data_IF_753528208781
#
_entry.id   IF_753528208781
#
_cell.length_a   1.000
_cell.length_b   1.000
_cell.length_c   1.000
_cell.angle_alpha   90.00
_cell.angle_beta   90.00
_cell.angle_gamma   90.00
#
_symmetry.space_group_name_H-M   'P 1'
#
loop_
_entity.id
_entity.type
_entity.pdbx_description
1 polymer ?
#
# COMPACT_ATOMS: atom_id res chain seq x y z
N UNK A 1 7.73 24.40 -9.19
CA UNK A 1 7.65 26.05 -9.25
C UNK A 1 9.37 26.12 -9.12
N UNK A 2 9.64 26.14 -10.71
CA UNK A 2 11.34 26.66 -10.89
C UNK A 2 11.65 27.07 -10.69
N UNK A 3 11.55 28.53 -10.28
CA UNK A 3 11.95 29.56 -9.93
C UNK A 3 12.25 30.22 -8.58
N UNK A 4 11.31 28.93 -7.81
CA UNK A 4 11.97 29.06 -6.32
C UNK A 4 13.40 27.53 -6.20
N UNK A 5 13.44 27.29 -6.93
CA UNK A 5 15.33 26.32 -7.19
C UNK A 5 16.15 28.12 -7.11
N UNK A 6 15.97 29.16 -7.69
CA UNK A 6 17.17 29.97 -7.79
C UNK A 6 17.36 30.50 -6.33
N UNK A 7 18.46 30.68 -6.40
CA UNK A 7 19.45 31.34 -4.79
C UNK A 7 18.61 32.26 -3.83
N UNK A 8 18.22 33.51 -4.69
CA UNK A 8 17.69 34.58 -4.09
C UNK A 8 16.20 33.96 -3.84
N UNK A 9 15.40 33.69 -4.37
CA UNK A 9 14.13 33.40 -4.27
C UNK A 9 13.83 32.32 -3.02
N UNK A 10 14.63 31.10 -2.97
CA UNK A 10 14.85 30.05 -2.72
C UNK A 10 15.28 30.77 -0.96
N UNK A 11 16.51 31.70 -1.07
CA UNK A 11 16.91 31.92 0.23
C UNK A 11 15.63 32.91 0.86
N UNK A 12 15.00 33.82 0.13
CA UNK A 12 13.79 34.13 0.82
C UNK A 12 12.58 33.19 1.43
N UNK A 13 12.19 32.31 0.80
CA UNK A 13 11.24 31.57 1.59
C UNK A 13 11.82 30.68 2.04
N UNK A 14 13.04 30.62 2.38
CA UNK A 14 14.15 29.94 3.60
C UNK A 14 13.21 31.02 4.93
N UNK A 15 13.77 32.08 5.24
CA UNK A 15 13.14 32.97 5.74
C UNK A 15 12.04 33.02 6.17
N UNK A 16 10.71 32.20 5.94
CA UNK A 16 9.28 31.80 6.09
C UNK A 16 8.71 30.90 5.96
N UNK A 17 9.80 29.68 5.65
CA UNK A 17 9.56 28.29 6.04
C UNK A 17 10.64 27.39 5.91
N UNK A 18 11.06 26.35 6.57
CA UNK A 18 12.13 25.33 6.84
C UNK A 18 11.94 24.46 5.16
N UNK A 19 10.63 24.55 4.49
CA UNK A 19 10.13 23.90 3.32
C UNK A 19 11.22 24.10 2.00
N UNK A 20 11.60 23.55 1.44
CA UNK A 20 11.66 24.11 0.10
C UNK A 20 11.25 23.54 -1.26
N UNK A 21 11.01 24.47 -1.81
CA UNK A 21 10.04 24.05 -3.33
C UNK A 21 11.17 22.76 -4.20
N UNK A 22 10.18 21.89 -4.23
CA UNK A 22 10.10 20.40 -5.19
C UNK A 22 9.78 21.08 -6.79
N UNK A 23 11.10 20.26 -7.37
CA UNK A 23 10.70 20.27 -9.25
C UNK A 23 9.78 18.61 -9.45
N UNK A 24 9.36 18.61 -10.56
CA UNK A 24 9.49 17.66 -11.23
C UNK A 24 10.58 16.84 -11.82
N UNK A 25 10.89 15.76 -11.39
CA UNK A 25 11.76 15.20 -12.00
C UNK A 25 11.05 14.04 -13.07
N UNK A 26 11.40 14.21 -14.65
CA UNK A 26 10.77 13.28 -15.87
C UNK A 26 11.19 11.66 -15.65
N UNK A 27 12.36 11.30 -14.21
CA UNK A 27 12.57 9.84 -14.88
C UNK A 27 11.89 9.20 -13.33
N UNK A 28 11.31 9.93 -12.10
CA UNK A 28 11.09 9.92 -10.92
C UNK A 28 8.93 9.35 -11.31
N UNK A 29 8.38 8.63 -11.14
CA UNK A 29 7.14 8.72 -11.11
C UNK A 29 6.26 9.25 -10.14
N UNK A 30 6.76 9.44 -8.81
CA UNK A 30 5.66 10.10 -7.86
C UNK A 30 6.59 11.61 -7.56
N UNK A 31 7.77 11.90 -8.73
CA UNK A 31 7.86 13.57 -8.35
C UNK A 31 6.73 14.50 -8.78
N UNK A 32 6.01 14.29 -9.73
CA UNK A 32 4.70 15.40 -9.52
C UNK A 32 3.79 15.91 -8.59
N UNK A 33 3.16 13.65 -7.71
CA UNK A 33 3.12 14.22 -6.88
C UNK A 33 3.45 14.99 -5.37
N UNK A 34 5.24 14.43 -5.39
CA UNK A 34 5.78 15.22 -4.09
C UNK A 34 6.06 16.92 -4.50
N UNK A 35 5.83 17.37 -5.55
CA UNK A 35 5.97 18.85 -6.00
C UNK A 35 4.37 19.17 -5.93
N UNK A 36 3.70 18.35 -6.10
CA UNK A 36 2.23 19.01 -5.90
C UNK A 36 2.37 19.19 -4.28
N UNK A 37 2.05 18.07 -3.90
CA UNK A 37 2.23 18.11 -2.46
C UNK A 37 3.26 19.36 -1.25
N UNK A 38 4.30 19.64 -2.18
CA UNK A 38 4.74 20.53 -1.73
C UNK A 38 4.67 21.79 -1.97
N UNK A 39 3.78 22.00 -3.18
CA UNK A 39 3.26 23.63 -3.69
C UNK A 39 2.11 24.05 -2.83
N UNK A 40 1.58 22.97 -2.17
CA UNK A 40 0.19 23.26 -1.83
C UNK A 40 0.58 23.88 0.33
N UNK A 41 1.80 22.83 0.72
CA UNK A 41 2.74 23.20 1.34
C UNK A 41 2.99 24.99 1.67
N UNK A 42 3.82 25.06 0.52
CA UNK A 42 4.26 26.45 0.81
C UNK A 42 3.58 27.71 0.14
N UNK A 43 2.10 27.04 -0.76
CA UNK A 43 1.72 28.39 -1.04
C UNK A 43 1.33 29.69 -0.28
N UNK A 44 0.90 29.62 0.89
CA UNK A 44 0.52 30.29 1.45
C UNK A 44 1.74 31.82 1.70
N UNK A 45 2.85 31.12 2.16
CA UNK A 45 4.00 31.79 1.95
C UNK A 45 4.72 32.86 1.14
N UNK A 46 3.81 32.50 -0.22
CA UNK A 46 4.52 33.20 -1.57
C UNK A 46 3.93 34.39 -1.97
N UNK A 47 2.81 34.69 -0.86
CA UNK A 47 2.30 36.33 -1.47
C UNK A 47 3.52 36.97 -0.87
N UNK A 48 4.17 36.70 0.49
CA UNK A 48 5.21 37.56 1.89
C UNK A 48 6.71 37.44 0.73
N UNK A 49 6.88 36.25 -0.23
CA UNK A 49 8.39 37.05 -1.17
C UNK A 49 8.01 38.48 -1.37
N UNK A 50 7.06 38.98 -1.57
CA UNK A 50 7.27 40.39 -2.55
C UNK A 50 7.81 40.39 -3.89
N UNK A 51 7.47 39.14 -5.00
CA UNK A 51 8.52 38.88 -6.11
C UNK A 51 7.33 38.61 -6.86
N UNK A 52 7.19 39.82 -7.96
CA UNK A 52 5.97 39.65 -8.78
C UNK A 52 6.01 38.31 -10.10
N UNK A 53 7.39 38.14 -9.92
CA UNK A 53 6.96 37.21 -11.02
C UNK A 53 6.71 35.39 -10.82
N UNK A 54 6.90 35.38 -8.98
CA UNK A 54 6.14 34.61 -8.30
C UNK A 54 4.68 34.85 -8.43
N UNK A 55 4.57 35.90 -8.12
CA UNK A 55 2.88 35.89 -8.28
C UNK A 55 2.37 35.89 -9.05
N UNK A 56 2.72 36.00 -10.22
CA UNK A 56 1.96 35.35 -11.40
C UNK A 56 2.23 34.12 -11.70
N UNK A 57 3.30 33.41 -11.17
CA UNK A 57 3.35 31.95 -11.20
C UNK A 57 2.35 31.20 -10.20
N UNK A 58 1.25 31.77 -9.17
CA UNK A 58 0.40 31.33 -8.12
C UNK A 58 -0.87 31.07 -9.30
N UNK A 59 -1.41 29.59 -8.74
CA UNK A 59 -2.12 28.89 -9.31
C UNK A 59 -3.63 29.63 -9.08
N UNK A 60 -4.52 29.32 -9.46
CA UNK A 60 -6.00 30.48 -9.55
C UNK A 60 -6.83 29.77 -8.43
N UNK A 61 -8.11 29.91 -7.81
CA UNK A 61 -8.38 28.92 -7.32
C UNK A 61 -9.37 27.98 -7.66
N UNK A 62 -9.61 28.20 -8.67
CA UNK A 62 -9.89 26.94 -9.72
C UNK A 62 -8.86 25.90 -10.10
N UNK A 63 -7.56 25.91 -10.41
CA UNK A 63 -6.51 25.48 -10.99
C UNK A 63 -6.21 24.26 -9.19
N UNK A 64 -6.11 25.61 -8.05
CA UNK A 64 -5.59 24.94 -6.63
C UNK A 64 -7.07 23.56 -6.53
N UNK A 65 -8.44 23.70 -6.42
CA UNK A 65 -9.11 22.62 -6.44
C UNK A 65 -8.45 21.58 -7.73
N UNK A 66 -8.44 21.46 -8.65
CA UNK A 66 -7.89 20.70 -9.49
C UNK A 66 -6.55 20.25 -8.92
N UNK A 67 -5.85 20.70 -8.67
CA UNK A 67 -4.20 20.25 -7.95
C UNK A 67 -4.70 19.51 -6.89
N UNK A 68 -6.00 19.73 -5.82
CA UNK A 68 -6.59 18.70 -4.76
C UNK A 68 -6.78 17.76 -5.22
N UNK A 69 -8.12 17.86 -6.18
CA UNK A 69 -8.29 16.38 -6.98
C UNK A 69 -7.16 15.97 -7.42
N UNK A 70 -6.73 16.09 -7.87
CA UNK A 70 -5.20 15.53 -8.85
C UNK A 70 -4.26 14.66 -7.57
N UNK A 71 -4.08 15.51 -6.96
CA UNK A 71 -3.43 14.86 -5.56
C UNK A 71 -4.06 14.07 -4.80
N UNK A 72 -5.06 13.82 -4.90
CA UNK A 72 -5.52 12.51 -4.57
C UNK A 72 -5.35 11.48 -5.10
N UNK A 73 -6.12 11.53 -6.20
CA UNK A 73 -5.79 10.18 -7.65
C UNK A 73 -4.30 9.85 -7.78
N UNK A 74 -3.63 10.98 -7.29
CA UNK A 74 -2.13 10.06 -7.40
C UNK A 74 -1.47 10.06 -5.89
N UNK A 75 -2.01 10.06 -4.71
CA UNK A 75 -1.93 9.78 -3.14
C UNK A 75 -2.63 8.02 -3.82
N UNK A 76 -3.72 7.78 -4.02
CA UNK A 76 -3.95 6.51 -3.83
C UNK A 76 -3.41 5.17 -4.94
N UNK A 77 -2.91 6.22 -5.99
CA UNK A 77 -2.09 5.38 -7.33
C UNK A 77 -0.89 4.80 -6.09
N UNK A 78 -0.26 6.02 -5.62
CA UNK A 78 0.82 5.85 -5.00
C UNK A 78 0.65 4.89 -3.96
N UNK A 79 0.10 4.90 -3.25
CA UNK A 79 -0.47 4.12 -2.16
C UNK A 79 -0.59 2.53 -2.92
N UNK A 80 -1.53 2.21 -3.77
CA UNK A 80 -1.11 0.70 -4.58
C UNK A 80 0.01 0.08 -5.35
N UNK A 81 0.72 0.82 -5.60
CA UNK A 81 2.65 0.80 -6.14
C UNK A 81 3.41 0.83 -4.54
N UNK A 82 2.86 1.28 -3.59
CA UNK A 82 3.67 0.79 -2.50
C UNK A 82 3.09 -1.12 -1.95
N UNK A 83 1.53 -0.98 -2.15
CA UNK A 83 0.92 -2.15 -1.58
C UNK A 83 1.89 -3.27 -1.94
N UNK A 84 1.79 -3.48 -3.52
CA UNK A 84 2.62 -4.21 -4.37
C UNK A 84 3.68 -4.36 -4.54
N UNK A 85 4.75 -3.54 -3.70
CA UNK A 85 6.19 -3.37 -3.58
C UNK A 85 6.48 -4.30 -1.71
N UNK A 86 5.04 -4.42 -1.06
CA UNK A 86 5.77 -5.11 0.26
C UNK A 86 6.01 -6.31 -0.17
N UNK A 87 6.43 -7.26 0.62
CA UNK A 87 7.77 -8.49 1.13
C UNK A 87 6.54 -9.34 1.06
N UNK A 88 5.20 -8.64 1.78
CA UNK A 88 4.24 -10.03 2.32
C UNK A 88 3.00 -9.87 1.18
N UNK A 89 3.00 -9.20 -0.16
CA UNK A 89 2.11 -9.21 -0.89
C UNK A 89 2.34 -10.50 -1.48
N UNK A 90 1.36 -11.16 -1.92
CA UNK A 90 1.35 -12.37 -2.52
C UNK A 90 0.64 -12.38 -4.07
N UNK A 91 0.57 -13.31 -4.55
CA UNK A 91 -0.08 -12.80 -6.03
C UNK A 91 -1.46 -13.15 -5.93
N UNK A 92 -2.15 -13.41 -4.86
CA UNK A 92 -4.06 -13.20 -4.57
C UNK A 92 -4.20 -12.06 -4.15
N UNK A 93 -3.21 -10.88 -3.88
CA UNK A 93 -3.50 -9.93 -3.10
C UNK A 93 -3.11 -8.80 -4.51
N UNK A 94 -2.03 -9.12 -5.67
CA UNK A 94 -1.54 -8.35 -6.82
C UNK A 94 -2.70 -8.95 -7.78
N UNK A 95 -3.75 -9.60 -7.64
CA UNK A 95 -4.44 -9.36 -8.10
C UNK A 95 -5.75 -8.96 -7.89
N UNK A 96 -6.19 -8.98 -6.85
CA UNK A 96 -7.32 -8.33 -6.26
C UNK A 96 -6.77 -6.60 -6.50
N UNK A 97 -5.89 -6.46 -5.98
CA UNK A 97 -5.43 -4.93 -6.10
C UNK A 97 -5.30 -4.39 -7.84
N UNK A 98 -5.23 -5.55 -8.42
CA UNK A 98 -5.12 -5.35 -9.74
C UNK A 98 -6.55 -4.77 -10.63
N UNK A 99 -7.87 -6.37 -10.06
CA UNK A 99 -9.42 -5.90 -10.16
C UNK A 99 -9.63 -4.21 -9.69
N UNK A 100 -9.44 -4.32 -8.68
CA UNK A 100 -9.75 -2.82 -8.56
C UNK A 100 -9.25 -1.46 -9.36
N UNK A 101 -7.97 -1.81 -9.87
CA UNK A 101 -7.93 -0.92 -10.44
C UNK A 101 -8.36 -0.74 -11.74
N UNK A 102 -8.88 -2.12 -12.17
CA UNK A 102 -9.51 -1.89 -13.42
C UNK A 102 -10.96 -1.20 -13.56
N UNK A 103 -11.67 -1.64 -11.96
CA UNK A 103 -12.86 -1.13 -11.99
C UNK A 103 -13.20 0.45 -11.93
N UNK A 104 -12.08 1.13 -11.38
CA UNK A 104 -11.89 2.42 -11.33
C UNK A 104 -11.21 3.21 -12.74
N UNK A 105 -10.00 2.50 -13.49
CA UNK A 105 -9.90 2.49 -15.04
C UNK A 105 -9.29 1.56 -15.63
N UNK A 106 -10.92 1.38 -16.39
CA UNK A 106 -11.04 0.09 -17.14
C UNK A 106 -10.34 0.25 -18.46
N UNK A 107 -9.69 1.36 -18.97
CA UNK A 107 -8.74 1.26 -19.88
C UNK A 107 -7.11 0.32 -19.59
N UNK A 108 -6.87 -0.06 -18.26
CA UNK A 108 -6.27 -0.56 -17.72
C UNK A 108 -6.09 -2.27 -17.69
N UNK A 109 -7.35 -2.11 -18.18
CA UNK A 109 -7.60 -3.94 -18.85
C UNK A 109 -6.53 -4.54 -19.30
N UNK A 110 -6.44 -3.51 -20.60
CA UNK A 110 -5.11 -4.36 -21.61
C UNK A 110 -3.94 -4.58 -20.94
N UNK A 111 -3.36 -4.00 -19.48
CA UNK A 111 -2.48 -4.24 -18.93
C UNK A 111 -2.37 -5.05 -17.61
N UNK A 112 -3.29 -5.19 -17.01
CA UNK A 112 -3.64 -5.36 -15.56
C UNK A 112 -4.57 -6.86 -15.78
N UNK A 113 -5.47 -6.91 -16.57
CA UNK A 113 -6.36 -7.98 -16.89
C UNK A 113 -5.81 -9.60 -16.60
N UNK A 114 -6.57 -10.27 -15.96
CA UNK A 114 -5.94 -11.58 -16.52
C UNK A 114 -5.31 -12.35 -17.04
N UNK A 115 -5.85 -11.77 -18.23
CA UNK A 115 -6.09 -12.34 -20.12
C UNK A 115 -4.86 -11.05 -20.58
N UNK A 116 -4.52 -10.11 -20.05
CA UNK A 116 -3.81 -9.15 -20.86
C UNK A 116 -2.53 -10.02 -21.40
N UNK A 117 -2.11 -9.14 -22.74
CA UNK A 117 -1.12 -9.74 -23.53
C UNK A 117 0.34 -9.89 -22.50
N UNK A 118 0.52 -9.29 -21.58
CA UNK A 118 1.56 -9.06 -20.79
C UNK A 118 1.91 -10.73 -19.99
N UNK A 119 0.77 -11.12 -19.54
CA UNK A 119 0.69 -12.26 -18.60
C UNK A 119 1.36 -13.61 -19.73
N UNK A 120 2.08 -14.42 -19.20
CA UNK A 120 2.78 -15.04 -20.29
C UNK A 120 2.15 -16.69 -19.85
N UNK A 121 1.72 -17.01 -18.70
CA UNK A 121 1.21 -18.28 -18.47
C UNK A 121 -0.36 -18.08 -17.29
N UNK A 122 -1.04 -17.72 -17.96
CA UNK A 122 -2.28 -17.48 -17.78
C UNK A 122 -3.22 -18.01 -16.38
N UNK A 123 -3.14 -19.74 -17.08
CA UNK A 123 -3.39 -20.73 -16.99
C UNK A 123 -2.77 -20.92 -15.29
N UNK A 124 -1.55 -20.81 -15.00
CA UNK A 124 -0.35 -21.20 -13.95
C UNK A 124 -1.10 -20.10 -12.83
N UNK A 125 -1.19 -18.54 -13.45
CA UNK A 125 -1.63 -17.57 -12.34
C UNK A 125 -2.32 -17.69 -12.14
N UNK A 126 -3.79 -18.12 -12.71
CA UNK A 126 -5.17 -18.46 -12.00
C UNK A 126 -5.00 -18.94 -11.34
N UNK A 127 -4.56 -20.61 -11.22
CA UNK A 127 -3.84 -21.78 -10.80
C UNK A 127 -3.81 -21.09 -8.98
N UNK A 128 -2.42 -20.74 -8.86
CA UNK A 128 -1.79 -20.12 -7.98
C UNK A 128 -2.86 -18.87 -7.10
N UNK A 129 -3.68 -18.11 -7.80
CA UNK A 129 -4.22 -17.36 -7.39
C UNK A 129 -5.63 -17.67 -6.31
N UNK A 130 -6.22 -19.18 -7.40
CA UNK A 130 -7.29 -19.31 -6.77
C UNK A 130 -6.74 -20.39 -5.33
N UNK A 131 -5.78 -21.11 -5.67
CA UNK A 131 -5.04 -21.94 -4.59
C UNK A 131 -4.88 -20.89 -3.19
N UNK A 132 -4.43 -19.74 -3.38
CA UNK A 132 -3.96 -18.53 -2.60
C UNK A 132 -5.01 -17.90 -2.21
N UNK A 133 -6.23 -17.50 -2.49
CA UNK A 133 -7.20 -17.27 -2.08
C UNK A 133 -8.30 -18.44 -1.51
N UNK A 134 -7.94 -19.61 -1.16
CA UNK A 134 -8.61 -20.73 -0.28
C UNK A 134 -9.41 -21.26 -1.22
N UNK A 135 -9.32 -21.46 -2.99
CA UNK A 135 -10.25 -22.16 -3.46
C UNK A 135 -9.99 -22.83 -4.52
N UNK A 136 -9.29 -23.48 -3.74
CA UNK A 136 -8.18 -24.52 -4.62
C UNK A 136 -9.51 -25.63 -5.41
N UNK A 137 -10.34 -25.83 -4.98
CA UNK A 137 -11.83 -26.60 -5.37
C UNK A 137 -12.61 -26.42 -6.56
N UNK A 138 -12.02 -25.19 -7.06
CA UNK A 138 -12.87 -24.71 -8.13
C UNK A 138 -11.25 -25.07 -9.44
N UNK A 139 -10.56 -25.18 -8.90
CA UNK A 139 -9.29 -25.67 -10.69
C UNK A 139 -9.98 -26.08 -11.48
N UNK A 140 -9.63 -25.84 -12.30
CA UNK A 140 -9.53 -26.42 -13.54
C UNK A 140 -8.44 -27.88 -13.84
N UNK A 141 -8.75 -28.63 -14.57
CA UNK A 141 -8.03 -30.11 -14.77
C UNK A 141 -6.41 -29.11 -15.79
N UNK A 142 -6.54 -28.39 -16.51
CA UNK A 142 -5.48 -27.60 -17.22
C UNK A 142 -4.51 -26.73 -15.71
N UNK A 143 -5.61 -25.83 -14.95
CA UNK A 143 -4.74 -25.12 -13.84
C UNK A 143 -3.88 -25.97 -13.14
N UNK A 144 -4.73 -27.02 -12.55
CA UNK A 144 -4.10 -28.62 -11.50
C UNK A 144 -2.70 -28.66 -12.45
N UNK A 145 -2.97 -28.88 -13.52
CA UNK A 145 -2.07 -29.58 -14.48
C UNK A 145 -0.73 -28.55 -14.67
N UNK A 146 -0.97 -26.94 -14.59
CA UNK A 146 0.04 -25.86 -14.42
C UNK A 146 0.66 -26.06 -13.24
N UNK A 147 -0.24 -26.02 -12.14
CA UNK A 147 0.31 -26.03 -10.78
C UNK A 147 1.43 -26.97 -10.41
N UNK A 148 0.86 -28.17 -10.63
CA UNK A 148 1.43 -29.58 -10.05
C UNK A 148 2.93 -29.06 -9.90
N UNK A 149 4.33 -28.60 -10.82
CA UNK A 149 5.04 -28.48 -10.01
C UNK A 149 5.50 -27.72 -8.80
N UNK A 150 4.60 -27.06 -8.34
CA UNK A 150 4.52 -26.32 -7.14
C UNK A 150 4.02 -27.25 -6.15
N UNK A 151 3.42 -28.22 -6.34
CA UNK A 151 2.60 -29.56 -5.41
C UNK A 151 4.19 -30.21 -4.35
N UNK A 152 4.45 -30.20 -2.76
CA UNK A 152 5.08 -30.25 -2.42
C UNK A 152 4.31 -31.86 -1.57
N UNK A 153 4.93 -32.78 -2.27
CA UNK A 153 4.55 -33.84 -1.79
C UNK A 153 4.28 -34.09 -0.21
N UNK A 154 2.85 -34.51 0.24
CA UNK A 154 3.07 -34.39 1.84
C UNK A 154 3.47 -35.12 2.48
N UNK A 155 4.44 -36.48 2.45
CA UNK A 155 5.22 -37.07 2.84
C UNK A 155 6.40 -36.31 3.39
N UNK A 156 6.76 -34.67 2.89
CA UNK A 156 7.67 -33.97 3.73
C UNK A 156 7.10 -32.78 4.49
N UNK A 157 5.73 -32.76 4.93
CA UNK A 157 5.41 -32.47 6.02
C UNK A 157 5.01 -33.02 7.04
N UNK A 158 5.07 -34.47 7.80
CA UNK A 158 5.07 -35.67 8.26
C UNK A 158 6.16 -35.30 9.15
N UNK A 159 7.30 -35.38 8.15
CA UNK A 159 8.79 -35.79 8.69
C UNK A 159 9.24 -34.52 9.61
N UNK A 160 8.41 -33.09 9.15
CA UNK A 160 9.04 -32.05 10.16
C UNK A 160 8.20 -32.22 11.46
N UNK A 161 7.16 -33.03 12.04
CA UNK A 161 6.16 -33.11 12.95
C UNK A 161 7.25 -34.30 14.28
N UNK A 162 7.99 -35.08 13.76
CA UNK A 162 8.65 -35.77 15.04
C UNK A 162 9.95 -35.84 15.09
N UNK A 163 10.66 -34.70 14.10
CA UNK A 163 12.63 -34.64 14.79
C UNK A 163 12.28 -33.75 15.64
N UNK A 164 13.19 -34.37 16.12
CA UNK A 164 13.75 -33.55 17.35
C UNK A 164 14.17 -32.29 17.37
N UNK A 165 13.42 -31.46 18.03
CA UNK A 165 14.12 -29.64 17.89
C UNK A 165 15.05 -29.50 18.11
N UNK A 166 16.29 -29.03 17.45
CA UNK A 166 17.41 -28.87 18.37
C UNK A 166 17.68 -27.84 18.99
N UNK A 167 18.32 -27.99 20.02
CA UNK A 167 18.01 -27.16 21.43
C UNK A 167 18.17 -25.60 21.47
N UNK A 168 16.98 -24.98 21.13
CA UNK A 168 17.05 -23.67 20.78
C UNK A 168 17.71 -22.52 21.62
N UNK A 169 18.72 -22.09 20.60
CA UNK A 169 19.53 -20.67 20.83
C UNK A 169 19.07 -20.02 22.01
N UNK A 170 20.09 -19.48 22.96
CA UNK A 170 19.59 -18.17 23.78
C UNK A 170 18.64 -16.86 23.30
N UNK A 171 19.06 -16.74 21.96
CA UNK A 171 18.34 -15.27 21.54
C UNK A 171 16.86 -16.32 21.43
N UNK A 172 16.16 -17.09 20.44
CA UNK A 172 15.28 -17.91 20.08
C UNK A 172 14.45 -17.68 21.30
N UNK A 173 15.14 -18.33 22.95
CA UNK A 173 14.33 -18.50 23.99
C UNK A 173 14.11 -16.94 24.35
N UNK A 174 15.14 -15.92 24.81
CA UNK A 174 14.65 -14.39 24.51
C UNK A 174 13.60 -13.82 23.91
N UNK A 175 13.10 -14.10 22.42
CA UNK A 175 12.47 -13.60 21.56
C UNK A 175 11.30 -14.19 21.87
N UNK A 176 11.08 -15.52 22.39
CA UNK A 176 9.48 -16.20 22.45
C UNK A 176 8.55 -15.59 23.85
N UNK A 177 10.22 -15.93 24.93
CA UNK A 177 9.21 -14.94 26.08
C UNK A 177 8.64 -13.38 26.32
N UNK A 178 9.03 -12.70 25.07
CA UNK A 178 8.53 -11.28 24.95
C UNK A 178 7.34 -11.82 23.62
N UNK A 179 7.49 -12.66 23.11
CA UNK A 179 6.10 -13.37 22.34
C UNK A 179 4.89 -13.13 23.24
N UNK A 180 4.92 -14.08 24.52
CA UNK A 180 4.32 -14.61 25.42
C UNK A 180 3.78 -13.36 26.46
N UNK A 181 4.64 -12.67 27.05
CA UNK A 181 4.38 -11.57 27.80
C UNK A 181 3.86 -10.54 26.98
N UNK A 182 3.79 -10.26 25.71
CA UNK A 182 3.12 -9.73 24.96
C UNK A 182 1.27 -10.01 25.02
N UNK A 183 1.40 -11.26 24.90
CA UNK A 183 0.17 -12.06 24.60
C UNK A 183 -0.70 -12.00 25.64
N UNK A 184 0.15 -11.89 27.22
CA UNK A 184 -0.77 -12.33 27.89
C UNK A 184 -1.03 -10.78 28.60
N UNK A 185 -0.62 -9.12 27.83
CA UNK A 185 -1.20 -7.92 28.24
C UNK A 185 -1.93 -7.97 27.31
N UNK A 186 -2.40 -8.32 26.23
CA UNK A 186 -3.32 -8.17 25.12
C UNK A 186 -4.51 -8.78 25.57
N UNK A 187 -4.39 -10.04 26.53
CA UNK A 187 -5.44 -11.16 26.29
C UNK A 187 -5.92 -10.79 27.74
N UNK A 188 -5.87 -9.70 28.67
CA UNK A 188 -6.84 -9.45 29.70
C UNK A 188 -7.42 -7.53 28.98
N UNK A 189 -7.48 -7.19 27.94
CA UNK A 189 -8.43 -6.15 27.65
C UNK A 189 -9.58 -6.46 27.06
N UNK A 190 -9.81 -7.90 26.82
CA UNK A 190 -11.32 -7.94 25.95
C UNK A 190 -12.44 -9.14 26.89
N UNK A 191 -12.50 -8.02 28.04
CA UNK A 191 -13.83 -8.62 29.11
C UNK A 191 -15.12 -7.78 28.61
N UNK A 192 -15.89 -9.07 27.67
CA UNK A 192 -17.36 -9.11 27.81
C UNK A 192 -17.96 -7.95 28.22
N UNK A 193 -18.40 -7.18 26.93
CA UNK A 193 -19.51 -5.82 26.53
C UNK A 193 -20.52 -6.81 26.58
N UNK A 194 -20.86 -7.97 26.07
CA UNK A 194 -22.25 -8.50 26.06
C UNK A 194 -23.19 -8.93 26.19
N UNK A 195 -22.24 -9.26 28.14
CA UNK A 195 -23.41 -9.67 28.75
C UNK A 195 -24.47 -8.10 29.49
N UNK A 196 -24.36 -7.27 29.24
CA UNK A 196 -25.15 -6.32 29.84
C UNK A 196 -26.10 -5.86 28.99
N UNK A 197 -26.98 -6.08 28.36
CA UNK A 197 -28.03 -5.39 27.32
C UNK A 197 -29.09 -6.45 27.19
N UNK A 198 -28.88 -7.54 28.48
CA UNK A 198 -30.62 -8.62 28.97
C UNK A 198 -31.38 -8.20 31.09
N UNK A 199 -30.87 -7.18 31.34
CA UNK A 199 -31.04 -6.76 32.32
C UNK A 199 -32.33 -5.32 32.40
N UNK A 200 -32.54 -5.08 31.08
CA UNK A 200 -33.69 -3.25 30.98
C UNK A 200 -34.81 -4.05 30.90
N UNK A 201 -35.62 -4.99 31.42
CA UNK A 201 -37.17 -4.93 30.74
C UNK A 201 -37.43 -5.58 31.32
N UNK A 202 -37.51 -5.43 33.15
CA UNK A 202 -38.42 -5.83 34.11
C UNK A 202 -37.88 -5.46 35.66
N UNK A 203 -38.30 -4.61 35.14
CA UNK A 203 -39.00 -3.56 36.38
C UNK A 203 -39.77 -2.07 36.58
N UNK A 204 -41.21 -2.05 36.21
CA UNK A 204 -42.37 -0.61 35.87
C UNK A 204 -42.19 -0.22 34.16
#
# INVERSE_FOLDING_TARGET
MRKLKNILPAARLRRLTLLAAETLNSTRWTSTHSMLKRYTEIKSFLGDLGDAEIDLLRLSPIEERAVDTLLAVLGDLTSITLALQDEECMLSDVRRIFDTVVEDYPDAVRRLGETADIVQYPTFESGVVKILSGHAFTLTDEEVSAVERLAVPVANQTATTEMAQPPMSLVQRALKKQRVSHAILLGNQAGDWRSSLLHYAKDL
#
